data_IF_930313089074
#
_entry.id   IF_930313089074
#
_cell.length_a   1.000
_cell.length_b   1.000
_cell.length_c   1.000
_cell.angle_alpha   90.00
_cell.angle_beta   90.00
_cell.angle_gamma   90.00
#
_symmetry.space_group_name_H-M   'P 1'
#
loop_
_entity.id
_entity.type
_entity.pdbx_description
1 polymer ?
#
# COMPACT_ATOMS: atom_id res chain seq x y z
N UNK A 1 -1.00 27.05 -18.61
CA UNK A 1 0.21 25.85 -18.86
C UNK A 1 0.72 24.97 -17.46
N UNK A 2 0.06 24.07 -17.73
CA UNK A 2 -0.86 23.14 -17.94
C UNK A 2 -1.31 22.06 -17.22
N UNK A 3 -2.18 21.85 -16.94
CA UNK A 3 -3.06 20.38 -16.62
C UNK A 3 -2.69 19.18 -16.45
N UNK A 4 -1.62 18.86 -16.46
CA UNK A 4 -0.67 17.40 -17.36
C UNK A 4 0.13 16.84 -16.09
N UNK A 5 0.45 17.10 -14.86
CA UNK A 5 0.54 16.29 -13.93
C UNK A 5 -0.33 15.13 -12.89
N UNK A 6 -0.89 15.08 -14.07
CA UNK A 6 -2.34 13.60 -13.79
C UNK A 6 -2.18 12.78 -14.49
N UNK A 7 -0.95 12.40 -15.56
CA UNK A 7 -0.61 11.09 -15.85
C UNK A 7 0.46 10.49 -15.76
N UNK A 8 0.46 9.70 -14.67
CA UNK A 8 1.39 8.43 -14.46
C UNK A 8 1.88 8.18 -12.90
N UNK A 9 0.11 7.74 -12.37
CA UNK A 9 0.52 7.05 -11.56
C UNK A 9 -1.39 6.38 -11.37
N UNK A 10 -1.87 5.82 -12.57
CA UNK A 10 -2.81 4.87 -12.18
C UNK A 10 -2.36 3.59 -12.69
N UNK A 11 -3.07 2.72 -12.02
CA UNK A 11 -2.68 0.92 -12.22
C UNK A 11 -1.67 0.78 -11.79
N UNK A 12 -0.97 0.04 -10.91
CA UNK A 12 -1.22 -1.21 -10.11
C UNK A 12 -1.38 -1.23 -8.86
N UNK A 13 -2.63 -0.40 -8.10
CA UNK A 13 -2.97 -0.64 -6.89
C UNK A 13 -3.62 -2.06 -6.51
N UNK A 14 -2.61 -3.23 -6.52
CA UNK A 14 -3.28 -4.14 -6.50
C UNK A 14 -3.80 -4.33 -4.70
N UNK A 15 -4.51 -4.01 -4.61
CA UNK A 15 -4.66 -3.98 -2.78
C UNK A 15 -4.78 -5.58 -2.46
N UNK A 16 -4.05 -5.64 -1.44
CA UNK A 16 -3.94 -6.86 -0.85
C UNK A 16 -4.96 -6.90 0.16
N UNK A 17 -6.71 -7.60 0.09
CA UNK A 17 -6.84 -7.06 1.31
C UNK A 17 -7.17 -8.24 1.95
N UNK A 18 -6.57 -8.35 3.43
CA UNK A 18 -6.71 -9.80 4.00
C UNK A 18 -8.19 -10.03 4.47
N UNK A 19 -8.46 -11.47 4.70
CA UNK A 19 -9.73 -11.28 4.81
C UNK A 19 -9.78 -12.18 6.51
N UNK A 20 -9.10 -12.51 7.17
CA UNK A 20 -8.38 -13.31 8.56
C UNK A 20 -6.85 -13.08 8.74
N UNK A 21 -7.00 -12.72 10.16
CA UNK A 21 -5.47 -13.02 10.82
C UNK A 21 -3.90 -13.41 10.08
N UNK A 22 -3.62 -12.98 9.93
CA UNK A 22 -2.15 -13.50 9.12
C UNK A 22 -0.91 -13.91 10.51
N UNK A 23 -1.13 -15.07 11.12
CA UNK A 23 0.43 -15.83 11.67
C UNK A 23 0.66 -16.45 10.69
N UNK A 24 1.85 -15.98 10.43
CA UNK A 24 3.25 -16.95 9.74
C UNK A 24 4.33 -17.08 11.20
N UNK A 25 3.96 -18.48 11.80
CA UNK A 25 5.01 -18.84 12.83
C UNK A 25 5.65 -20.06 12.17
N UNK A 26 6.87 -19.38 11.70
CA UNK A 26 8.33 -19.60 11.83
C UNK A 26 8.26 -20.32 10.64
N UNK A 27 8.10 -20.11 9.27
CA UNK A 27 8.49 -20.80 7.90
C UNK A 27 7.36 -21.59 7.41
N UNK A 28 6.24 -21.87 8.36
CA UNK A 28 5.51 -23.09 7.75
C UNK A 28 4.51 -22.76 6.37
N UNK A 29 4.45 -21.29 6.28
CA UNK A 29 3.63 -20.92 5.49
C UNK A 29 4.49 -19.63 4.36
N UNK A 30 4.31 -20.05 2.83
CA UNK A 30 4.11 -19.05 2.25
C UNK A 30 3.00 -17.89 1.89
N UNK A 31 3.19 -16.75 1.20
CA UNK A 31 2.51 -15.88 0.75
C UNK A 31 1.51 -16.39 -0.29
N UNK A 32 1.73 -17.23 -1.29
CA UNK A 32 1.26 -17.95 -2.21
C UNK A 32 -0.23 -18.80 -1.12
N UNK A 33 0.27 -19.68 -0.29
CA UNK A 33 -0.54 -20.45 0.71
C UNK A 33 -1.62 -19.39 0.88
N UNK A 34 -1.57 -18.28 1.33
CA UNK A 34 -2.82 -17.33 1.72
C UNK A 34 -3.61 -16.84 0.52
N UNK A 35 -3.37 -16.66 -0.52
CA UNK A 35 -3.99 -16.35 -1.51
C UNK A 35 -4.97 -17.87 -2.24
N UNK A 36 -4.17 -19.37 -2.01
CA UNK A 36 -4.84 -20.07 -2.36
C UNK A 36 -5.91 -20.81 -1.07
N UNK A 37 -5.91 -20.41 0.32
CA UNK A 37 -6.54 -20.27 1.33
C UNK A 37 -7.92 -19.24 1.50
N UNK A 38 -7.58 -18.48 0.10
CA UNK A 38 -8.42 -16.84 0.25
C UNK A 38 -8.22 -16.22 1.36
N UNK A 39 -7.21 -16.60 2.18
CA UNK A 39 -7.31 -15.34 3.04
C UNK A 39 -6.85 -14.15 2.46
N UNK A 40 -6.00 -14.19 1.63
CA UNK A 40 -5.74 -12.83 0.69
C UNK A 40 -6.64 -13.09 -0.72
N UNK A 41 -7.00 -11.33 -0.75
CA UNK A 41 -7.50 -11.53 -1.86
C UNK A 41 -7.28 -10.39 -2.63
N UNK A 42 -6.87 -10.34 -4.37
CA UNK A 42 -6.14 -9.10 -5.32
C UNK A 42 -8.05 -8.87 -5.78
N UNK A 43 -8.16 -6.98 -5.55
CA UNK A 43 -9.36 -6.74 -5.97
C UNK A 43 -8.84 -5.53 -7.16
N UNK A 44 -10.09 -5.80 -7.93
CA UNK A 44 -9.65 -4.31 -8.75
C UNK A 44 -10.19 -2.96 -8.89
N UNK A 45 -10.08 -2.32 -9.22
CA UNK A 45 -10.98 -1.20 -8.99
C UNK A 45 -12.46 -0.81 -9.14
N UNK A 46 -12.57 -1.93 -9.94
CA UNK A 46 -14.42 -1.69 -10.19
C UNK A 46 -15.01 -3.02 -8.67
N UNK A 47 -14.18 -3.88 -8.99
CA UNK A 47 -14.92 -4.86 -7.75
C UNK A 47 -14.85 -3.87 -6.09
N UNK A 48 -13.56 -3.17 -6.02
CA UNK A 48 -13.00 -1.78 -4.35
C UNK A 48 -15.09 -1.45 -4.49
N UNK A 49 -15.21 -0.61 -5.58
CA UNK A 49 -16.39 -0.19 -5.33
C UNK A 49 -17.39 -0.88 -4.97
N UNK A 50 -17.28 -2.31 -4.93
CA UNK A 50 -18.33 -3.11 -3.92
C UNK A 50 -18.03 -3.53 -2.91
N UNK A 51 -16.68 -3.45 -2.39
CA UNK A 51 -15.99 -3.96 -1.03
C UNK A 51 -16.33 -2.60 0.09
N UNK A 52 -16.56 -3.13 1.30
CA UNK A 52 -16.37 -2.79 2.63
C UNK A 52 -15.20 -2.91 3.43
N UNK A 53 -14.20 -1.97 3.27
CA UNK A 53 -13.07 -1.93 3.41
C UNK A 53 -12.62 -1.32 5.00
N UNK A 54 -12.20 -2.07 5.94
CA UNK A 54 -11.73 -1.48 6.91
C UNK A 54 -10.42 -1.38 7.30
N UNK A 55 -9.97 0.00 7.94
CA UNK A 55 -8.47 0.29 8.17
C UNK A 55 -7.64 -0.26 8.76
N UNK A 56 -8.66 -1.16 9.88
CA UNK A 56 -7.91 -1.85 11.16
C UNK A 56 -8.83 -2.76 11.44
N UNK A 57 -8.18 -3.50 12.36
CA UNK A 57 -9.20 -4.83 12.80
C UNK A 57 -9.68 -4.19 13.94
N UNK A 58 -10.17 -3.29 14.70
CA UNK A 58 -10.53 -2.52 15.83
C UNK A 58 -12.39 -1.76 14.43
N UNK A 59 -12.24 -1.28 13.64
CA UNK A 59 -12.68 -0.40 13.11
C UNK A 59 -13.99 -1.42 12.50
N UNK A 60 -13.36 -3.24 12.02
CA UNK A 60 -14.16 -3.87 11.18
C UNK A 60 -15.91 -4.66 11.97
N UNK A 61 -16.60 -4.03 11.37
CA UNK A 61 -18.53 -4.67 11.73
C UNK A 61 -18.66 -5.95 11.38
N UNK A 62 -19.37 -6.57 11.53
CA UNK A 62 -20.03 -7.89 10.65
C UNK A 62 -20.30 -7.63 9.54
N UNK A 63 -20.16 -6.49 8.95
CA UNK A 63 -20.72 -5.92 7.26
C UNK A 63 -19.34 -5.90 6.72
N UNK A 64 -18.22 -5.52 7.20
CA UNK A 64 -17.35 -5.31 6.68
C UNK A 64 -16.43 -6.54 5.72
N UNK A 65 -16.15 -6.26 4.77
CA UNK A 65 -16.05 -7.55 3.25
C UNK A 65 -14.23 -7.88 3.29
N UNK A 66 -13.78 -6.65 3.93
CA UNK A 66 -12.03 -6.97 3.84
C UNK A 66 -11.53 -6.25 4.66
N UNK A 67 -10.07 -6.12 5.03
CA UNK A 67 -9.57 -5.48 5.67
C UNK A 67 -8.05 -4.68 5.28
N UNK A 68 -7.60 -4.06 5.20
CA UNK A 68 -6.08 -2.88 4.83
C UNK A 68 -4.99 -3.77 5.41
N UNK A 69 -4.12 -4.70 4.44
CA UNK A 69 -2.80 -5.14 5.53
C UNK A 69 -2.40 -4.26 6.47
N UNK A 70 -1.96 -2.75 5.81
CA UNK A 70 -1.30 -2.23 6.68
C UNK A 70 -1.56 -0.31 5.84
N UNK A 71 -2.48 0.47 6.38
CA UNK A 71 -2.72 1.74 5.90
C UNK A 71 -1.40 2.55 5.30
N UNK A 72 -0.16 2.56 5.45
CA UNK A 72 0.76 3.03 4.95
C UNK A 72 1.23 2.66 3.70
N UNK A 73 0.97 1.39 3.35
CA UNK A 73 0.78 0.85 1.81
C UNK A 73 1.00 1.68 0.81
N UNK A 74 -0.16 2.74 0.61
CA UNK A 74 -0.33 3.86 -0.20
C UNK A 74 0.22 4.62 -0.59
N UNK A 75 1.46 4.01 0.31
CA UNK A 75 2.71 5.23 -0.11
C UNK A 75 3.78 4.22 -0.78
N UNK A 76 4.64 5.24 -2.30
CA UNK A 76 5.53 4.29 -2.76
C UNK A 76 6.54 4.19 -1.95
N UNK A 77 7.52 3.48 -2.39
CA UNK A 77 8.99 3.21 -1.90
C UNK A 77 9.75 4.56 -1.48
N UNK A 78 9.82 5.82 -2.63
CA UNK A 78 10.27 6.80 -1.99
C UNK A 78 9.43 7.95 -1.41
N UNK A 79 8.17 7.68 -0.99
CA UNK A 79 7.79 7.95 0.00
C UNK A 79 7.69 7.76 1.56
N UNK A 80 7.97 6.60 1.23
CA UNK A 80 8.30 5.12 2.36
C UNK A 80 9.66 5.73 2.99
N UNK A 81 10.45 6.69 2.66
CA UNK A 81 12.08 6.89 2.98
C UNK A 81 11.75 8.52 3.97
N UNK A 82 10.50 9.10 3.71
CA UNK A 82 10.14 9.76 4.65
C UNK A 82 9.88 9.66 6.46
N UNK A 83 10.63 10.28 7.19
CA UNK A 83 10.07 10.12 8.16
C UNK A 83 8.74 11.12 8.70
N UNK A 84 8.02 10.60 8.95
CA UNK A 84 6.68 10.90 9.80
C UNK A 84 5.90 11.76 8.62
N UNK A 85 5.91 10.97 7.28
CA UNK A 85 5.39 12.20 6.38
C UNK A 85 3.62 12.48 6.72
N UNK A 86 3.08 12.11 7.68
CA UNK A 86 1.50 12.36 7.78
C UNK A 86 1.47 13.64 9.26
N UNK A 87 2.83 14.61 9.27
CA UNK A 87 3.39 15.59 9.90
C UNK A 87 3.98 16.61 9.09
N UNK A 88 3.58 15.81 7.90
CA UNK A 88 4.23 17.02 6.84
C UNK A 88 2.92 17.94 5.90
N UNK A 89 3.23 18.47 5.40
CA UNK A 89 2.12 19.35 4.76
C UNK A 89 2.34 18.52 3.16
N UNK A 90 1.00 17.57 2.53
CA UNK A 90 1.62 17.11 0.85
C UNK A 90 2.38 17.96 -0.45
N UNK A 91 2.58 19.01 0.08
CA UNK A 91 3.99 19.68 -0.88
C UNK A 91 5.17 19.40 -0.74
N UNK A 92 5.36 19.30 0.75
CA UNK A 92 6.68 18.83 1.27
C UNK A 92 7.04 17.58 0.93
N UNK A 93 6.26 16.76 1.22
CA UNK A 93 6.57 15.36 0.44
C UNK A 93 6.72 15.09 -1.00
N UNK A 94 6.05 15.78 -1.25
CA UNK A 94 5.89 15.86 -2.85
C UNK A 94 7.27 16.23 -3.72
N UNK A 95 7.58 17.11 -2.83
CA UNK A 95 9.05 17.56 -3.31
C UNK A 95 10.27 16.76 -2.70
N UNK A 96 9.82 16.59 -1.34
CA UNK A 96 11.27 15.75 -1.46
C UNK A 96 11.15 14.24 -1.74
N UNK A 97 10.04 13.34 -2.41
CA UNK A 97 10.15 12.05 -3.29
C UNK A 97 10.77 12.68 -4.59
N UNK A 98 10.52 13.89 -5.44
CA UNK A 98 11.06 13.95 -6.15
C UNK A 98 12.84 14.54 -5.99
N UNK A 99 13.09 15.10 -4.60
CA UNK A 99 14.73 15.35 -4.33
C UNK A 99 15.47 14.02 -3.98
N UNK A 100 14.66 13.41 -3.12
CA UNK A 100 15.23 11.62 -2.98
C UNK A 100 16.31 11.44 -4.41
N UNK A 101 15.12 11.45 -5.34
CA UNK A 101 15.95 10.57 -6.55
C UNK A 101 17.29 11.27 -7.10
N UNK A 102 17.71 12.34 -6.68
CA UNK A 102 18.35 13.18 -7.34
C UNK A 102 19.31 13.10 -6.02
N UNK A 103 19.35 12.78 -4.87
CA UNK A 103 20.61 12.30 -3.68
C UNK A 103 21.49 11.45 -4.74
N UNK A 104 22.85 12.49 -4.31
CA UNK A 104 24.35 11.12 -4.44
C UNK A 104 24.49 10.20 -3.22
N UNK A 105 24.77 9.24 -3.68
CA UNK A 105 25.06 8.12 -3.04
C UNK A 105 25.33 6.31 -3.42
N UNK A 106 25.86 5.20 -2.36
CA UNK A 106 26.52 4.27 -2.87
C UNK A 106 25.25 3.42 -4.08
N UNK A 107 25.32 3.40 -5.76
CA UNK A 107 24.60 3.12 -6.21
C UNK A 107 24.60 1.08 -6.53
N UNK A 108 25.68 0.60 -6.75
CA UNK A 108 26.19 -0.60 -6.68
C UNK A 108 27.25 -1.24 -5.69
N UNK A 109 27.60 -2.08 -5.63
CA UNK A 109 29.24 -2.83 -4.77
C UNK A 109 30.56 -3.74 -6.29
N UNK A 110 29.63 -3.09 -7.04
CA UNK A 110 30.31 -3.61 -8.53
C UNK A 110 31.62 -3.07 -8.84
#
# INVERSE_FOLDING_TARGET
>A
MSTSMLCTLLLMEVKFVVRWSLQTKDGARTFDDFLHEGLIEYIDVNEESNALVALYEWEATPETTHIEIEPFTILGIVAGLIPYPHHNQSPRNTYQCAMGKQAMGNIAYN
#
